data_IF_719995409913
#
_entry.id   IF_719995409913
#
_cell.length_a   1.000
_cell.length_b   1.000
_cell.length_c   1.000
_cell.angle_alpha   90.00
_cell.angle_beta   90.00
_cell.angle_gamma   90.00
#
_symmetry.space_group_name_H-M   'P 1'
#
loop_
_entity.id
_entity.type
_entity.pdbx_description
1 polymer ?
#
# COMPACT_ATOMS: atom_id res chain seq x y z
N UNK A 1 -21.05 4.40 -6.49
CA UNK A 1 -20.46 4.57 -4.94
C UNK A 1 -20.30 2.94 -4.28
N UNK A 2 -19.79 3.18 -2.82
CA UNK A 2 -19.71 1.68 -2.46
C UNK A 2 -18.45 1.07 -2.86
N UNK A 3 -18.22 0.88 -4.13
CA UNK A 3 -17.17 0.06 -4.59
C UNK A 3 -15.63 0.06 -3.35
N UNK A 4 -15.14 -0.88 -4.06
CA UNK A 4 -13.92 -1.49 -3.12
C UNK A 4 -12.89 -1.60 -3.93
N UNK A 5 -11.99 -0.63 -3.52
CA UNK A 5 -10.54 -0.23 -4.73
C UNK A 5 -9.74 -0.90 -3.73
N UNK A 6 -8.02 -1.91 -4.51
CA UNK A 6 -7.61 -1.62 -3.76
C UNK A 6 -6.27 -0.71 -4.65
N UNK A 7 -5.27 -0.32 -3.88
CA UNK A 7 -4.02 0.53 -4.23
C UNK A 7 -3.30 0.50 -3.65
N UNK A 8 -1.87 -0.15 -4.62
CA UNK A 8 -0.90 -0.51 -4.09
C UNK A 8 0.22 0.97 -4.01
N UNK A 9 1.04 1.01 -1.99
CA UNK A 9 1.62 2.01 -1.95
C UNK A 9 3.09 1.90 -2.72
N UNK A 10 4.12 2.75 -3.02
CA UNK A 10 5.18 2.36 -3.46
C UNK A 10 6.09 1.15 -2.85
N UNK A 11 6.50 0.38 -3.67
CA UNK A 11 7.06 -0.49 -3.24
C UNK A 11 8.56 -0.19 -2.70
N UNK A 12 9.16 -0.59 -1.33
CA UNK A 12 9.79 -0.46 -0.61
C UNK A 12 11.13 -0.31 -1.35
N UNK A 13 12.57 0.63 -1.32
CA UNK A 13 13.36 0.43 -1.18
C UNK A 13 14.85 0.56 -0.53
N UNK A 14 16.01 -0.55 0.18
CA UNK A 14 16.75 0.01 0.71
C UNK A 14 17.73 0.27 0.28
N UNK A 15 17.99 1.83 0.10
CA UNK A 15 19.44 2.43 -0.50
C UNK A 15 20.31 2.65 0.85
N UNK A 16 20.27 1.76 2.05
CA UNK A 16 21.46 1.88 2.91
C UNK A 16 21.84 0.83 2.84
N UNK A 17 23.27 0.82 3.79
CA UNK A 17 24.28 -0.45 3.43
C UNK A 17 23.44 -1.22 4.92
N UNK A 18 22.69 -1.22 5.57
CA UNK A 18 21.88 -1.70 6.73
C UNK A 18 20.82 -2.20 6.30
N UNK A 19 20.23 -3.31 6.84
CA UNK A 19 18.80 -3.66 6.41
C UNK A 19 17.51 -2.93 7.58
N UNK A 20 16.40 -2.75 6.78
CA UNK A 20 15.38 -2.09 7.65
C UNK A 20 14.40 -3.03 7.93
N UNK A 21 13.31 -2.22 9.06
CA UNK A 21 12.22 -3.50 9.12
C UNK A 21 11.22 -2.19 9.01
N UNK A 22 10.12 -2.48 8.00
CA UNK A 22 8.64 -1.53 8.00
C UNK A 22 8.34 -2.14 9.27
N UNK A 23 7.65 -1.27 9.83
CA UNK A 23 6.57 -1.58 11.10
C UNK A 23 5.33 -1.07 10.86
N UNK A 24 5.21 -0.10 9.90
CA UNK A 24 3.33 0.63 9.41
C UNK A 24 3.39 1.02 8.14
N UNK A 25 2.57 1.77 7.50
CA UNK A 25 2.30 2.29 6.39
C UNK A 25 1.15 3.10 6.37
N UNK A 26 0.80 3.86 5.96
CA UNK A 26 -0.69 5.19 6.10
C UNK A 26 -0.63 6.21 5.00
N UNK A 27 -2.08 5.92 4.42
CA UNK A 27 -1.88 7.35 3.22
C UNK A 27 -2.37 8.40 4.26
N UNK A 28 -1.68 9.56 3.78
CA UNK A 28 -1.49 10.73 4.69
C UNK A 28 -2.58 11.70 3.86
N UNK A 29 -3.24 12.32 4.85
CA UNK A 29 -4.73 13.52 4.31
C UNK A 29 -5.53 12.48 3.18
N UNK A 30 -5.81 11.36 3.78
CA UNK A 30 -7.33 10.41 3.22
C UNK A 30 -8.21 11.64 2.68
N UNK A 31 -8.14 11.89 0.95
CA UNK A 31 -9.54 12.77 0.26
C UNK A 31 -10.79 12.31 0.84
N UNK A 32 -11.94 13.16 1.04
CA UNK A 32 -12.85 13.17 1.42
C UNK A 32 -14.23 12.52 0.24
N UNK A 33 -14.67 11.56 0.49
CA UNK A 33 -15.03 10.61 -0.39
C UNK A 33 -14.39 8.96 -0.43
N UNK A 34 -13.10 9.13 0.21
CA UNK A 34 -12.16 8.12 0.17
C UNK A 34 -12.47 7.25 1.36
N UNK A 35 -12.72 6.15 1.85
CA UNK A 35 -12.20 5.69 3.32
C UNK A 35 -11.10 4.35 3.45
N UNK A 36 -10.23 4.86 3.73
CA UNK A 36 -9.36 3.50 3.99
C UNK A 36 -10.01 1.85 5.23
N UNK A 37 -10.45 1.00 4.92
CA UNK A 37 -10.60 -0.14 5.65
C UNK A 37 -9.78 -0.35 5.99
N UNK A 38 -8.86 -0.73 5.39
CA UNK A 38 -7.28 -1.68 5.89
C UNK A 38 -6.47 -1.45 5.05
N UNK A 39 -5.00 -2.08 5.54
CA UNK A 39 -4.11 -2.15 4.60
C UNK A 39 -3.44 -3.53 5.00
N UNK A 40 -2.91 -4.19 3.64
CA UNK A 40 -2.31 -5.37 3.13
C UNK A 40 -1.24 -5.49 2.98
N UNK A 41 -0.06 -6.54 3.39
CA UNK A 41 0.94 -6.65 2.57
C UNK A 41 1.17 -8.14 2.16
N UNK A 42 1.67 -7.92 0.69
CA UNK A 42 1.60 -9.25 0.04
C UNK A 42 2.53 -9.79 -0.74
N UNK A 43 3.09 -11.02 -1.27
CA UNK A 43 4.34 -10.95 -1.80
C UNK A 43 4.15 -11.10 -3.34
N UNK A 44 4.54 -10.08 -4.04
CA UNK A 44 4.57 -9.59 -5.51
C UNK A 44 5.00 -11.23 -6.23
N UNK A 45 5.36 -12.17 -6.07
CA UNK A 45 5.70 -13.98 -6.32
C UNK A 45 4.03 -14.35 -6.58
N UNK A 46 3.24 -13.63 -5.10
CA UNK A 46 1.76 -14.37 -5.39
C UNK A 46 0.61 -13.78 -6.08
N UNK A 47 0.90 -12.48 -6.31
CA UNK A 47 -0.06 -11.65 -7.64
C UNK A 47 0.61 -11.33 -8.90
N UNK A 48 1.65 -12.23 -9.12
CA UNK A 48 1.65 -12.13 -10.84
C UNK A 48 2.19 -10.90 -10.90
N UNK A 49 2.88 -10.05 -10.44
CA UNK A 49 3.39 -8.57 -10.45
C UNK A 49 2.31 -7.72 -9.59
N UNK A 50 2.74 -6.77 -9.39
CA UNK A 50 2.14 -5.05 -8.79
C UNK A 50 0.67 -4.72 -9.31
N UNK A 51 -0.16 -4.89 -8.75
CA UNK A 51 -1.54 -4.12 -9.54
C UNK A 51 -1.45 -3.49 -8.68
N UNK A 52 -1.16 -1.77 -9.01
CA UNK A 52 -1.57 -0.81 -8.97
C UNK A 52 -2.39 -0.09 -8.38
N UNK A 53 -3.40 0.08 -9.21
CA UNK A 53 -4.81 0.08 -8.75
C UNK A 53 -6.02 -1.59 -9.32
N UNK A 54 -6.86 -1.34 -8.69
CA UNK A 54 -7.40 -2.50 -8.78
C UNK A 54 -8.76 -2.63 -8.19
N UNK A 55 -10.27 -2.78 -8.83
CA UNK A 55 -11.24 -2.93 -8.47
C UNK A 55 -11.71 -4.47 -7.79
N UNK A 56 -12.22 -4.67 -6.86
CA UNK A 56 -12.90 -5.78 -6.09
C UNK A 56 -13.92 -6.32 -7.08
N UNK A 57 -13.75 -7.64 -7.35
CA UNK A 57 -14.43 -8.23 -8.13
C UNK A 57 -14.04 -8.14 -9.55
N UNK A 58 -13.29 -7.52 -10.06
CA UNK A 58 -12.62 -7.87 -11.56
C UNK A 58 -12.20 -8.73 -11.71
N UNK A 59 -12.16 -9.45 -12.54
CA UNK A 59 -11.55 -10.64 -13.45
C UNK A 59 -9.59 -10.60 -12.72
N UNK A 60 -9.28 -9.45 -12.67
CA UNK A 60 -8.13 -9.08 -13.88
C UNK A 60 -7.06 -8.81 -11.47
N UNK A 61 -8.54 -8.68 -10.93
CA UNK A 61 -8.31 -8.59 -9.47
C UNK A 61 -7.59 -9.83 -8.40
N UNK A 62 -6.38 -9.76 -8.16
CA UNK A 62 -5.78 -10.83 -7.25
C UNK A 62 -6.79 -11.27 -5.93
N UNK A 63 -7.24 -12.12 -5.72
CA UNK A 63 -8.31 -12.30 -4.73
C UNK A 63 -7.20 -12.20 -3.35
N UNK A 64 -7.39 -11.00 -3.04
CA UNK A 64 -6.97 -11.05 -1.26
C UNK A 64 -6.84 -11.86 -0.21
N UNK A 65 -8.52 -11.95 -0.32
CA UNK A 65 -8.61 -12.49 0.99
C UNK A 65 -7.95 -14.06 0.55
N UNK A 66 -7.41 -14.89 0.32
CA UNK A 66 -7.58 -16.08 -0.15
C UNK A 66 -5.85 -16.08 0.12
N UNK A 67 -4.74 -14.90 -0.68
CA UNK A 67 -3.61 -14.61 -0.21
C UNK A 67 -3.06 -14.40 0.96
N UNK A 68 -1.64 -14.79 1.36
CA UNK A 68 -1.07 -14.25 2.61
C UNK A 68 -0.67 -13.34 3.05
N UNK A 69 -1.06 -12.46 3.75
CA UNK A 69 -1.22 -11.17 4.44
C UNK A 69 0.02 -10.84 5.74
N UNK A 70 1.35 -10.51 5.01
CA UNK A 70 2.05 -10.04 5.77
C UNK A 70 2.10 -8.67 6.62
N UNK A 71 0.99 -8.36 6.73
CA UNK A 71 0.65 -6.81 7.46
C UNK A 71 0.55 -6.97 8.68
N UNK A 72 0.50 -7.93 9.72
CA UNK A 72 0.35 -8.44 11.11
C UNK A 72 2.38 -8.07 11.72
N UNK A 73 3.25 -8.11 10.70
CA UNK A 73 4.39 -8.55 11.51
C UNK A 73 5.55 -7.13 10.79
N UNK A 74 6.39 -6.84 11.20
CA UNK A 74 7.66 -5.80 10.41
C UNK A 74 7.88 -7.03 9.07
N UNK A 75 8.03 -6.01 8.03
CA UNK A 75 8.80 -6.90 6.90
C UNK A 75 10.55 -5.99 7.00
N UNK A 76 11.04 -7.35 6.93
CA UNK A 76 12.55 -6.71 6.57
C UNK A 76 12.78 -6.67 4.98
N UNK A 77 13.25 -5.49 4.74
CA UNK A 77 14.15 -5.52 3.55
C UNK A 77 15.47 -5.06 3.96
N UNK A 78 16.72 -6.02 2.68
CA UNK A 78 17.89 -6.61 2.76
C UNK A 78 18.59 -5.16 2.71
N UNK A 79 19.58 -4.55 3.03
CA UNK A 79 20.74 -3.61 2.56
C UNK A 79 20.33 -3.21 0.92
N UNK A 80 20.31 -2.48 -0.04
CA UNK A 80 21.02 -2.33 -0.87
C UNK A 80 19.47 -3.32 -1.65
N UNK A 81 18.66 -3.64 -1.54
CA UNK A 81 17.65 -4.22 -2.30
C UNK A 81 16.15 -3.36 -1.67
N UNK A 82 15.20 -4.09 -3.00
CA UNK A 82 13.73 -3.75 -2.98
C UNK A 82 13.26 -4.80 -2.60
N UNK A 83 11.93 -4.35 -1.43
CA UNK A 83 11.25 -5.73 -0.79
C UNK A 83 10.70 -6.14 -2.04
N UNK A 84 10.63 -7.18 -1.59
CA UNK A 84 9.61 -8.66 -2.06
C UNK A 84 7.38 -8.60 -1.68
N UNK A 85 7.84 -7.73 -0.59
CA UNK A 85 6.63 -7.53 -0.13
C UNK A 85 5.89 -5.85 -0.43
N UNK A 86 4.85 -5.96 -0.69
CA UNK A 86 4.06 -4.69 -1.84
C UNK A 86 2.61 -4.26 -0.23
N UNK A 87 2.87 -3.11 0.28
CA UNK A 87 1.47 -2.43 1.03
C UNK A 87 0.36 -2.19 0.03
N UNK A 88 -0.52 -2.77 0.28
CA UNK A 88 -1.75 -2.31 -0.09
C UNK A 88 -2.79 -1.63 0.30
N UNK A 89 -3.87 -0.54 0.42
CA UNK A 89 -4.64 0.00 1.10
C UNK A 89 -5.54 -0.63 0.50
N UNK A 90 -6.85 -1.27 0.78
CA UNK A 90 -8.28 -1.04 0.69
C UNK A 90 -9.59 -0.03 0.96
N UNK A 91 -9.89 0.65 -0.02
CA UNK A 91 -10.35 1.81 0.00
C UNK A 91 -11.81 1.63 -0.27
N UNK A 92 -13.17 1.78 0.32
CA UNK A 92 -13.68 2.48 -0.30
C UNK A 92 -14.27 3.80 -0.42
N UNK A 93 -15.43 3.98 -1.60
CA UNK A 93 -15.55 5.28 -2.36
C UNK A 93 -17.03 5.44 -1.61
N UNK A 94 -17.36 7.01 -0.90
CA UNK A 94 -18.48 6.97 -0.32
C UNK A 94 -19.79 7.56 -0.78
N UNK A 95 -18.18 8.93 -1.40
CA UNK A 95 -18.55 9.80 -2.33
C UNK A 95 -18.00 10.16 -3.46
N UNK A 96 -18.60 10.76 -4.65
CA UNK A 96 -17.23 11.12 -5.42
C UNK A 96 -16.06 11.84 -5.12
N UNK A 97 -14.69 11.53 -5.28
CA UNK A 97 -13.59 12.21 -4.63
C UNK A 97 -12.94 13.82 -5.37
N UNK A 98 -13.03 14.53 -5.06
CA UNK A 98 -12.53 15.41 -5.42
C UNK A 98 -11.28 15.99 -5.11
N UNK A 99 -10.46 15.18 -4.60
CA UNK A 99 -8.78 15.48 -4.97
C UNK A 99 -8.07 13.92 -4.84
N UNK A 100 -7.05 13.73 -4.91
CA UNK A 100 -6.28 12.78 -5.38
C UNK A 100 -5.57 12.15 -3.58
N UNK A 101 -4.97 11.04 -4.07
CA UNK A 101 -4.14 10.86 -2.64
C UNK A 101 -2.87 11.10 -2.98
N UNK A 102 -1.89 11.87 -2.65
CA UNK A 102 -1.03 12.44 -2.96
C UNK A 102 0.69 11.43 -2.14
N UNK A 103 0.17 11.19 -1.35
CA UNK A 103 1.35 11.18 -0.24
C UNK A 103 1.11 9.80 0.97
N UNK A 104 1.99 9.21 0.91
CA UNK A 104 1.87 7.92 1.53
C UNK A 104 3.12 7.73 2.54
N UNK A 105 3.07 7.33 3.95
CA UNK A 105 3.79 7.24 5.08
C UNK A 105 4.11 5.71 5.00
N UNK A 106 5.76 5.92 5.53
CA UNK A 106 6.15 4.72 6.08
C UNK A 106 7.20 4.97 7.34
N UNK A 107 7.14 3.67 8.41
CA UNK A 107 7.15 4.03 9.54
C UNK A 107 8.47 2.41 9.65
N UNK A 108 9.67 3.09 9.50
CA UNK A 108 10.47 1.88 9.96
C UNK A 108 11.31 1.70 10.81
N UNK A 109 12.18 0.82 11.12
CA UNK A 109 13.43 0.43 12.28
C UNK A 109 14.52 0.19 11.26
N UNK A 110 16.02 0.88 11.77
CA UNK A 110 17.00 0.40 11.85
C UNK A 110 17.96 0.18 12.71
N UNK A 111 19.02 -0.17 13.07
CA UNK A 111 19.86 -0.33 13.92
C UNK A 111 19.12 0.14 15.70
N UNK A 112 18.01 -0.24 15.83
CA UNK A 112 17.35 -0.10 16.96
C UNK A 112 16.16 1.56 17.44
N UNK A 113 16.72 1.67 16.06
CA UNK A 113 15.95 3.15 15.97
C UNK A 113 14.73 3.64 14.59
N UNK A 114 13.79 4.52 15.40
CA UNK A 114 12.86 4.77 14.50
C UNK A 114 13.03 5.72 14.12
N UNK A 115 12.40 5.69 12.75
CA UNK A 115 12.32 6.58 11.24
C UNK A 115 10.88 6.58 10.79
N UNK A 116 10.55 7.68 10.15
CA UNK A 116 9.24 7.92 9.18
C UNK A 116 9.84 8.47 7.53
N UNK A 117 9.27 8.16 6.84
CA UNK A 117 9.56 8.78 5.42
C UNK A 117 7.85 9.16 4.79
N UNK A 118 7.62 9.83 4.20
CA UNK A 118 6.53 10.14 3.51
C UNK A 118 7.25 10.33 2.05
N UNK A 119 6.50 9.68 1.29
CA UNK A 119 6.44 9.60 -0.01
C UNK A 119 5.71 9.77 -0.75
N UNK A 120 5.60 10.29 -2.70
CA UNK A 120 4.76 10.75 -3.34
C UNK A 120 3.43 8.98 -3.44
N UNK A 121 3.25 9.35 -3.47
CA UNK A 121 1.89 8.29 -4.30
C UNK A 121 0.54 8.69 -4.63
N UNK A 122 0.23 8.83 -6.04
CA UNK A 122 -0.48 9.00 -6.79
C UNK A 122 -1.74 8.32 -6.75
N UNK A 123 -2.62 8.32 -6.32
CA UNK A 123 -3.93 7.73 -6.54
C UNK A 123 -5.16 8.60 -7.03
N UNK A 124 -5.64 7.98 -7.75
CA UNK A 124 -6.70 9.18 -8.82
C UNK A 124 -7.81 8.64 -9.08
N UNK A 125 -9.14 8.13 -7.97
CA UNK A 125 -10.20 7.57 -8.31
C UNK A 125 -11.17 8.67 -9.17
N UNK A 126 -11.97 7.85 -10.34
CA UNK A 126 -13.06 8.42 -11.22
C UNK A 126 -13.93 7.87 -11.17
N UNK A 127 -15.20 8.46 -10.32
CA UNK A 127 -16.73 7.62 -10.51
C UNK A 127 -17.51 7.75 -11.06
N UNK A 128 -17.82 7.39 -12.10
CA UNK A 128 -18.84 7.56 -13.06
C UNK A 128 -20.14 7.90 -12.28
N UNK A 129 -20.41 9.08 -12.52
CA UNK A 129 -22.07 9.26 -11.98
C UNK A 129 -23.59 8.96 -13.13
#
# INVERSE_FOLDING_TARGET
MGEIWYFALPVPHNTSSKPIEITKVAVVHVPSGIKVLEYGAYDLNDTEGLPLLAKEGESYTPEFAKLKNYAEKPVKVPAGESSDIFYMAKVKITAPPKETVRKCRFEYEQGGRAYVQTLDCELELKVAE
#
